data_IF_461320172258
#
_entry.id   IF_461320172258
#
_cell.length_a   1.000
_cell.length_b   1.000
_cell.length_c   1.000
_cell.angle_alpha   90.00
_cell.angle_beta   90.00
_cell.angle_gamma   90.00
#
_symmetry.space_group_name_H-M   'P 1'
#
loop_
_entity.id
_entity.type
_entity.pdbx_description
1 polymer ?
#
# COMPACT_ATOMS: atom_id res chain seq x y z
N UNK A 1 -19.05 -10.03 -34.22
CA UNK A 1 -18.18 -11.00 -33.78
C UNK A 1 -18.47 -10.86 -32.00
N UNK A 2 -18.16 -11.99 -31.90
CA UNK A 2 -18.83 -12.17 -30.02
C UNK A 2 -17.29 -12.96 -29.26
N UNK A 3 -16.86 -12.16 -28.79
CA UNK A 3 -15.67 -12.43 -27.64
C UNK A 3 -16.07 -13.48 -26.75
N UNK A 4 -15.42 -14.57 -26.88
CA UNK A 4 -15.57 -15.66 -26.02
C UNK A 4 -14.62 -15.15 -24.92
N UNK A 5 -15.34 -14.84 -23.51
CA UNK A 5 -15.04 -14.43 -22.37
C UNK A 5 -14.51 -16.32 -21.61
N UNK A 6 -13.57 -16.44 -21.57
CA UNK A 6 -12.85 -17.55 -20.76
C UNK A 6 -13.61 -18.09 -20.28
N UNK A 7 -13.68 -19.57 -19.75
CA UNK A 7 -14.35 -20.15 -18.57
C UNK A 7 -13.83 -19.80 -17.33
N UNK A 8 -12.33 -19.32 -17.22
CA UNK A 8 -11.64 -19.62 -16.17
C UNK A 8 -11.47 -18.23 -15.13
N UNK A 9 -12.17 -16.99 -15.69
CA UNK A 9 -12.38 -16.03 -15.08
C UNK A 9 -11.19 -15.35 -14.83
N UNK A 10 -10.06 -16.02 -15.33
CA UNK A 10 -8.64 -15.32 -15.28
C UNK A 10 -9.04 -14.56 -16.43
N UNK A 11 -8.63 -12.95 -16.25
CA UNK A 11 -7.98 -12.00 -17.18
C UNK A 11 -6.32 -12.51 -17.68
N UNK A 12 -6.39 -12.85 -19.06
CA UNK A 12 -4.91 -13.37 -20.12
C UNK A 12 -3.84 -12.39 -19.89
N UNK A 13 -4.42 -10.93 -19.14
CA UNK A 13 -3.59 -9.87 -19.14
C UNK A 13 -2.26 -10.21 -17.75
N UNK A 14 -3.43 -10.68 -16.98
CA UNK A 14 -1.96 -11.00 -15.56
C UNK A 14 -1.35 -12.11 -15.42
N UNK A 15 -0.47 -11.51 -15.42
CA UNK A 15 1.07 -12.74 -14.85
C UNK A 15 0.35 -13.12 -14.05
N UNK A 16 0.12 -14.93 -14.14
CA UNK A 16 0.01 -16.21 -12.94
C UNK A 16 1.26 -15.98 -11.92
N UNK A 17 2.09 -15.44 -12.48
CA UNK A 17 3.49 -15.15 -11.21
C UNK A 17 3.04 -13.84 -10.02
N UNK A 18 2.11 -13.20 -10.74
CA UNK A 18 1.68 -12.11 -10.13
C UNK A 18 1.47 -12.38 -8.89
N UNK A 19 0.60 -13.26 -8.28
CA UNK A 19 -0.72 -13.71 -7.08
C UNK A 19 0.85 -14.05 -6.17
N UNK A 20 1.81 -14.91 -6.53
CA UNK A 20 3.21 -14.82 -5.35
C UNK A 20 3.48 -13.87 -4.89
N UNK A 21 4.11 -13.15 -5.78
CA UNK A 21 5.10 -12.17 -5.91
C UNK A 21 4.51 -10.94 -4.97
N UNK A 22 2.65 -10.67 -5.15
CA UNK A 22 1.37 -10.07 -4.26
C UNK A 22 2.30 -10.46 -2.68
N UNK A 23 2.06 -11.84 -2.32
CA UNK A 23 2.08 -12.42 -1.41
C UNK A 23 3.73 -12.29 -0.65
N UNK A 24 4.51 -12.54 -1.13
CA UNK A 24 6.03 -12.63 -0.58
C UNK A 24 6.14 -10.89 -0.10
N UNK A 25 5.66 -9.79 -0.82
CA UNK A 25 5.63 -8.39 -0.61
C UNK A 25 4.74 -8.53 0.73
N UNK A 26 3.20 -8.70 1.10
CA UNK A 26 2.83 -9.14 2.02
C UNK A 26 3.45 -9.45 3.14
N UNK A 27 4.25 -10.28 2.89
CA UNK A 27 5.13 -11.46 4.43
C UNK A 27 6.33 -10.39 4.45
N UNK A 28 7.36 -9.59 3.43
CA UNK A 28 7.87 -8.64 3.82
C UNK A 28 7.25 -7.48 4.97
N UNK A 29 5.99 -6.94 4.29
CA UNK A 29 5.23 -6.10 4.75
C UNK A 29 4.80 -6.38 6.28
N UNK A 30 4.28 -7.35 6.29
CA UNK A 30 3.61 -7.74 7.50
C UNK A 30 4.00 -7.48 9.18
N UNK A 31 5.44 -7.47 9.56
CA UNK A 31 5.66 -7.45 10.70
C UNK A 31 6.10 -6.18 11.16
N UNK A 32 5.93 -4.95 9.85
CA UNK A 32 6.08 -3.85 9.66
C UNK A 32 4.78 -3.21 11.16
N UNK A 33 4.67 -2.88 12.73
CA UNK A 33 4.06 -2.01 13.18
C UNK A 33 3.58 -0.98 12.47
N UNK A 34 2.62 -0.92 12.14
CA UNK A 34 2.12 0.61 11.33
C UNK A 34 0.51 1.07 12.34
N UNK A 35 0.70 2.25 12.22
CA UNK A 35 -0.48 3.23 13.10
C UNK A 35 -0.86 3.91 11.47
N UNK A 36 -1.72 4.99 11.61
CA UNK A 36 -2.44 6.23 10.50
C UNK A 36 -1.00 7.34 10.95
N UNK A 37 0.03 7.16 11.46
CA UNK A 37 0.82 8.25 11.71
C UNK A 37 2.37 7.35 11.82
N UNK A 38 3.76 7.82 11.81
CA UNK A 38 4.70 7.00 12.57
C UNK A 38 5.65 5.90 11.43
N UNK A 39 6.65 5.76 11.75
CA UNK A 39 7.75 5.71 10.90
C UNK A 39 7.45 4.11 10.21
N UNK A 40 6.98 3.13 10.88
CA UNK A 40 6.50 2.10 10.71
C UNK A 40 5.70 2.20 9.13
N UNK A 41 4.39 3.13 8.92
CA UNK A 41 4.13 4.33 8.04
C UNK A 41 5.12 4.08 6.83
N UNK A 42 6.09 4.97 7.08
CA UNK A 42 6.58 5.66 6.30
C UNK A 42 7.72 4.54 5.64
N UNK A 43 7.83 3.44 6.72
CA UNK A 43 8.80 2.27 5.88
C UNK A 43 7.62 1.72 4.90
N UNK A 44 6.94 1.22 5.46
CA UNK A 44 5.67 0.22 4.66
C UNK A 44 5.43 1.30 2.63
N UNK A 45 5.94 2.45 3.00
CA UNK A 45 5.35 3.48 1.97
C UNK A 45 6.69 3.53 1.14
N UNK A 46 8.10 3.19 1.24
CA UNK A 46 9.08 3.49 1.07
C UNK A 46 8.98 1.66 0.13
N UNK A 47 8.67 0.98 0.94
CA UNK A 47 8.74 -0.29 0.34
C UNK A 47 7.64 -0.54 -0.72
N UNK A 48 6.75 0.27 -0.92
CA UNK A 48 6.08 -0.11 -1.90
C UNK A 48 5.84 0.76 -3.02
N UNK A 49 6.78 1.85 -2.70
CA UNK A 49 7.50 2.53 -3.77
C UNK A 49 8.50 2.04 -4.59
N UNK A 50 8.78 0.92 -4.25
CA UNK A 50 10.20 -0.09 -5.26
C UNK A 50 8.87 -0.75 -6.42
N UNK A 51 7.83 -0.79 -5.82
CA UNK A 51 6.98 -1.85 -6.87
C UNK A 51 6.14 -1.06 -8.19
N UNK A 52 5.81 0.57 -7.34
CA UNK A 52 4.87 1.41 -8.27
C UNK A 52 5.18 2.50 -7.85
N UNK A 53 5.73 3.67 -8.49
CA UNK A 53 5.75 5.11 -8.20
C UNK A 53 5.31 5.74 -6.95
N UNK A 54 5.71 6.18 -6.05
CA UNK A 54 4.79 6.91 -4.93
C UNK A 54 5.55 8.49 -4.87
N UNK A 55 4.55 9.43 -4.76
CA UNK A 55 5.17 10.75 -3.96
C UNK A 55 5.07 11.01 -2.76
N UNK A 56 6.21 10.45 -1.89
CA UNK A 56 5.38 10.70 -0.26
C UNK A 56 5.66 12.53 0.37
N UNK A 57 4.54 12.35 0.63
CA UNK A 57 4.06 13.78 1.36
C UNK A 57 4.11 14.06 3.00
N UNK A 58 4.43 14.72 3.58
CA UNK A 58 3.77 14.78 4.95
C UNK A 58 3.32 16.13 5.37
N UNK A 59 2.02 16.06 6.00
CA UNK A 59 1.46 17.04 6.47
C UNK A 59 1.89 17.18 8.19
N UNK A 60 2.08 18.61 8.64
CA UNK A 60 2.46 19.09 10.24
C UNK A 60 1.23 18.66 10.91
N UNK A 61 1.34 17.83 12.21
CA UNK A 61 0.67 17.74 12.90
C UNK A 61 0.02 18.77 13.82
N UNK A 62 -1.39 18.97 13.57
CA UNK A 62 -2.35 20.22 14.00
C UNK A 62 -2.28 21.13 12.78
N UNK A 63 -2.71 20.39 11.48
CA UNK A 63 -2.92 20.66 10.86
C UNK A 63 -4.52 20.16 10.11
N UNK A 64 -5.09 21.81 10.01
CA UNK A 64 -6.73 21.44 9.99
C UNK A 64 -6.85 21.09 8.29
N UNK A 65 -7.86 20.12 8.48
CA UNK A 65 -8.01 19.27 6.99
C UNK A 65 -9.81 19.27 7.61
N UNK A 66 -10.26 20.19 7.15
CA UNK A 66 -11.90 20.58 7.27
C UNK A 66 -12.64 19.76 8.72
N UNK A 67 -13.32 19.02 8.98
CA UNK A 67 -13.42 19.04 10.85
C UNK A 67 -12.66 18.42 11.38
N UNK A 68 -11.74 17.51 10.82
CA UNK A 68 -10.50 17.15 11.16
C UNK A 68 -9.23 17.64 11.57
N UNK A 69 -8.22 17.46 12.49
CA UNK A 69 -7.24 17.70 12.71
C UNK A 69 -6.15 16.37 12.43
N UNK A 70 -4.63 17.14 11.34
CA UNK A 70 -4.09 15.87 11.53
C UNK A 70 -3.43 15.41 12.99
N UNK A 71 -3.52 14.03 13.40
CA UNK A 71 -3.18 13.91 14.73
C UNK A 71 -1.70 14.01 15.30
N UNK A 72 -0.88 13.93 16.17
CA UNK A 72 0.38 13.66 17.00
C UNK A 72 1.01 12.38 16.28
N UNK A 73 2.51 12.57 15.54
CA UNK A 73 3.11 11.29 15.39
C UNK A 73 2.85 10.39 16.13
N UNK A 74 3.17 9.47 15.58
CA UNK A 74 2.52 7.97 17.44
C UNK A 74 3.89 7.16 16.42
N UNK A 75 4.89 6.50 17.34
CA UNK A 75 6.06 5.91 17.17
C UNK A 75 5.79 4.56 17.89
N UNK A 76 5.89 3.15 18.06
CA UNK A 76 6.20 2.35 19.01
C UNK A 76 7.64 2.36 19.18
N UNK A 77 8.01 1.86 20.85
CA UNK A 77 9.61 2.02 21.33
C UNK A 77 9.51 0.35 21.77
#
# INVERSE_FOLDING_TARGET
>A
MSGATDPSGADPAVDPSAGAAMYDTIRELYPICRSITGDGLRESLRMLARIAPLDLVEVPSGTRVFDWEVPPEWNVR
#
